data_IF_923333642811
#
_entry.id   IF_923333642811
#
_cell.length_a   1.000
_cell.length_b   1.000
_cell.length_c   1.000
_cell.angle_alpha   90.00
_cell.angle_beta   90.00
_cell.angle_gamma   90.00
#
_symmetry.space_group_name_H-M   'P 1'
#
loop_
_entity.id
_entity.type
_entity.pdbx_description
1 polymer ?
#
# COMPACT_ATOMS: atom_id res chain seq x y z
N UNK A 1 -3.40 30.56 -36.67
CA UNK A 1 -2.52 29.83 -35.38
C UNK A 1 -4.07 29.27 -34.85
N UNK A 2 -4.02 27.90 -35.11
CA UNK A 2 -5.04 27.07 -34.37
C UNK A 2 -4.66 26.27 -33.18
N UNK A 3 -5.06 26.87 -32.16
CA UNK A 3 -4.67 25.79 -30.54
C UNK A 3 -5.43 24.90 -30.56
N UNK A 4 -4.68 23.76 -30.41
CA UNK A 4 -5.49 22.58 -30.52
C UNK A 4 -5.60 22.40 -29.12
N UNK A 5 -6.75 21.85 -28.51
CA UNK A 5 -7.17 21.56 -26.75
C UNK A 5 -6.10 20.47 -26.79
N UNK A 6 -5.59 20.26 -25.57
CA UNK A 6 -5.25 19.73 -24.97
C UNK A 6 -5.97 17.87 -24.94
N UNK A 7 -5.51 16.92 -25.12
CA UNK A 7 -6.63 15.48 -24.54
C UNK A 7 -7.37 15.35 -23.52
N UNK A 8 -8.30 15.02 -23.36
CA UNK A 8 -9.50 14.70 -22.33
C UNK A 8 -8.98 13.62 -21.68
N UNK A 9 -8.46 13.74 -20.22
CA UNK A 9 -8.06 12.61 -19.67
C UNK A 9 -9.54 11.96 -19.10
N UNK A 10 -9.70 10.58 -19.60
CA UNK A 10 -10.80 10.10 -19.17
C UNK A 10 -10.32 9.69 -17.81
N UNK A 11 -11.72 9.05 -16.52
CA UNK A 11 -11.70 9.26 -15.47
C UNK A 11 -11.21 7.53 -15.13
N UNK A 12 -10.45 7.16 -14.87
CA UNK A 12 -9.95 5.23 -14.55
C UNK A 12 -10.55 5.74 -12.93
N UNK A 13 -10.39 7.07 -12.58
CA UNK A 13 -10.51 6.89 -11.19
C UNK A 13 -11.84 6.04 -10.20
N UNK A 14 -12.81 5.89 -10.85
CA UNK A 14 -14.04 5.05 -10.24
C UNK A 14 -13.66 3.40 -10.46
N UNK A 15 -13.14 3.11 -10.57
CA UNK A 15 -12.62 0.86 -10.94
C UNK A 15 -12.01 1.05 -9.63
N UNK A 16 -11.13 1.51 -9.20
CA UNK A 16 -10.16 1.30 -8.24
C UNK A 16 -11.22 1.54 -6.34
N UNK A 17 -11.88 2.23 -6.70
CA UNK A 17 -12.74 2.15 -5.49
C UNK A 17 -13.81 1.28 -5.25
N UNK A 18 -14.21 0.41 -6.32
CA UNK A 18 -14.65 -0.43 -5.76
C UNK A 18 -14.29 -1.59 -5.41
N UNK A 19 -13.21 -2.27 -5.91
CA UNK A 19 -12.60 -3.53 -5.31
C UNK A 19 -12.06 -3.41 -3.65
N UNK A 20 -11.64 -2.05 -3.51
CA UNK A 20 -11.18 -2.05 -1.40
C UNK A 20 -12.00 -2.24 -0.93
N UNK A 21 -13.33 -2.03 -1.37
CA UNK A 21 -14.49 -2.08 -0.38
C UNK A 21 -14.84 -3.65 -0.33
N UNK A 22 -14.50 -4.78 -0.93
CA UNK A 22 -14.31 -6.09 -0.90
C UNK A 22 -13.32 -6.56 -0.32
N UNK A 23 -12.54 -6.18 0.17
CA UNK A 23 -11.28 -7.16 0.71
C UNK A 23 -11.21 -6.37 2.63
N UNK A 24 -11.95 -5.76 3.51
CA UNK A 24 -11.91 -5.91 4.04
C UNK A 24 -12.19 -7.21 4.84
N UNK A 25 -11.78 -7.77 6.04
CA UNK A 25 -12.35 -9.31 6.50
C UNK A 25 -13.46 -8.76 7.52
N UNK A 26 -13.63 -8.02 8.28
CA UNK A 26 -14.88 -7.46 9.12
C UNK A 26 -15.84 -6.01 8.54
N UNK A 27 -16.38 -6.27 8.11
CA UNK A 27 -17.93 -6.22 8.08
C UNK A 27 -18.89 -6.73 9.01
N UNK A 28 -18.97 -6.20 9.94
CA UNK A 28 -20.09 -6.75 10.83
C UNK A 28 -21.35 -6.14 9.88
N UNK A 29 -21.75 -6.71 9.14
CA UNK A 29 -23.20 -6.06 8.50
C UNK A 29 -24.26 -6.37 9.77
N UNK A 30 -24.57 -5.48 10.23
CA UNK A 30 -25.45 -5.02 11.43
C UNK A 30 -26.85 -5.23 10.43
N UNK A 31 -26.83 -5.93 10.55
CA UNK A 31 -28.51 -6.03 9.13
C UNK A 31 -29.48 -5.29 9.02
N UNK A 32 -29.96 -4.74 8.17
CA UNK A 32 -30.72 -3.41 8.37
C UNK A 32 -31.97 -3.99 9.03
N UNK A 33 -32.41 -3.78 9.40
CA UNK A 33 -34.24 -4.29 10.43
C UNK A 33 -34.87 -4.86 9.33
N UNK A 34 -35.18 -5.77 9.25
CA UNK A 34 -35.84 -7.05 8.32
C UNK A 34 -37.28 -6.73 8.18
N UNK A 35 -38.42 -6.44 9.13
CA UNK A 35 -39.39 -6.11 9.06
C UNK A 35 -39.75 -4.64 9.27
N UNK A 36 -41.05 -4.48 8.84
CA UNK A 36 -42.12 -3.09 8.74
C UNK A 36 -43.44 -3.08 9.37
N UNK A 37 -43.55 -3.99 10.53
CA UNK A 37 -44.69 -3.83 11.05
C UNK A 37 -45.16 -3.44 12.18
N UNK A 38 -46.34 -3.33 12.42
CA UNK A 38 -46.34 -1.93 13.56
C UNK A 38 -45.88 -3.32 14.93
N UNK A 39 -45.16 -2.50 16.24
CA UNK A 39 -44.94 -2.89 17.24
C UNK A 39 -46.26 -3.65 17.69
N UNK A 40 -45.95 -4.87 18.28
CA UNK A 40 -47.64 -5.77 18.89
C UNK A 40 -47.32 -5.44 20.59
N UNK A 41 -48.69 -5.90 21.09
CA UNK A 41 -48.99 -5.17 22.49
C UNK A 41 -47.80 -6.11 23.47
N UNK A 42 -47.02 -6.88 23.56
CA UNK A 42 -46.09 -7.60 23.52
C UNK A 42 -44.35 -6.95 23.78
N UNK A 43 -44.46 -6.33 22.70
CA UNK A 43 -43.53 -5.71 21.81
C UNK A 43 -43.42 -4.16 22.74
N UNK A 44 -45.12 -3.51 22.93
CA UNK A 44 -44.89 -2.30 23.43
C UNK A 44 -44.29 -1.94 24.72
N UNK A 45 -45.03 -3.22 25.44
CA UNK A 45 -44.77 -3.57 26.83
C UNK A 45 -43.04 -3.63 27.42
N UNK A 46 -42.35 -4.83 26.47
CA UNK A 46 -41.05 -4.82 26.66
C UNK A 46 -40.56 -3.27 26.65
N UNK A 47 -40.46 -2.34 24.88
CA UNK A 47 -39.94 -1.23 25.17
C UNK A 47 -40.05 -0.31 26.54
N UNK A 48 -41.48 -0.17 27.11
CA UNK A 48 -41.80 0.45 28.30
C UNK A 48 -40.66 0.27 29.11
N UNK A 49 -40.94 -1.20 29.52
CA UNK A 49 -40.21 -1.94 30.51
C UNK A 49 -38.53 -1.22 30.34
N UNK A 50 -38.32 -1.99 28.93
CA UNK A 50 -36.46 -1.29 28.86
C UNK A 50 -36.42 0.06 29.12
N UNK A 51 -36.89 0.92 28.82
CA UNK A 51 -36.87 2.44 29.08
C UNK A 51 -36.94 2.34 30.06
N UNK A 52 -38.05 1.89 31.85
CA UNK A 52 -37.77 1.66 32.92
C UNK A 52 -36.52 1.71 33.17
N UNK A 53 -36.47 0.38 33.10
CA UNK A 53 -35.16 -0.07 33.64
C UNK A 53 -33.64 0.54 33.33
N UNK A 54 -33.73 0.68 31.92
CA UNK A 54 -32.17 1.99 31.45
C UNK A 54 -32.25 3.05 32.25
N UNK A 55 -33.20 3.46 32.73
CA UNK A 55 -33.37 4.91 33.90
C UNK A 55 -33.24 4.60 35.00
N UNK A 56 -33.32 3.07 35.60
CA UNK A 56 -33.34 2.96 36.97
C UNK A 56 -31.99 2.77 37.52
N UNK A 57 -31.98 2.32 38.68
CA UNK A 57 -30.51 2.43 39.50
C UNK A 57 -29.70 0.90 39.68
N UNK A 58 -30.71 0.23 39.80
CA UNK A 58 -30.21 -1.34 39.83
C UNK A 58 -29.39 -1.93 38.62
N UNK A 59 -28.16 -2.31 38.66
CA UNK A 59 -27.51 -2.57 38.19
C UNK A 59 -27.91 -3.59 36.78
N UNK A 60 -28.33 -4.61 37.46
CA UNK A 60 -29.10 -6.00 36.70
C UNK A 60 -30.46 -5.54 35.81
N UNK A 61 -31.02 -4.57 36.46
CA UNK A 61 -32.58 -4.01 35.33
C UNK A 61 -31.89 -2.90 34.32
N UNK A 62 -30.49 -2.53 34.73
CA UNK A 62 -30.03 -1.49 33.46
C UNK A 62 -30.04 -2.40 32.21
N UNK A 63 -28.82 -3.46 32.71
CA UNK A 63 -28.31 -4.36 31.36
C UNK A 63 -29.54 -4.75 30.89
N UNK A 64 -30.51 -5.54 31.70
CA UNK A 64 -31.71 -5.82 31.10
C UNK A 64 -32.52 -5.39 29.84
N UNK A 65 -32.61 -3.66 30.57
CA UNK A 65 -33.06 -3.00 29.55
C UNK A 65 -32.30 -2.73 28.58
N UNK A 66 -31.09 -2.50 28.29
CA UNK A 66 -29.96 -2.29 27.59
C UNK A 66 -30.23 -3.86 26.51
N UNK A 67 -30.02 -4.38 26.95
CA UNK A 67 -30.22 -5.94 25.51
C UNK A 67 -31.63 -6.20 25.50
N UNK A 68 -32.97 -5.61 26.31
CA UNK A 68 -34.15 -5.61 25.56
C UNK A 68 -34.43 -4.92 24.25
N UNK A 69 -33.84 -2.86 24.69
CA UNK A 69 -33.85 -2.42 23.88
C UNK A 69 -32.96 -2.88 22.54
N UNK A 70 -31.95 -3.09 22.90
CA UNK A 70 -31.37 -4.21 21.30
C UNK A 70 -31.93 -4.58 20.49
N UNK A 71 -32.69 -6.32 21.30
CA UNK A 71 -33.02 -7.09 20.48
C UNK A 71 -34.19 -6.24 19.59
N UNK A 72 -35.09 -5.12 20.37
CA UNK A 72 -36.33 -4.51 19.81
C UNK A 72 -35.76 -4.04 18.77
N UNK A 73 -34.73 -3.31 18.45
CA UNK A 73 -33.79 -2.27 17.48
C UNK A 73 -33.50 -3.04 16.70
N UNK A 74 -32.67 -4.11 16.97
CA UNK A 74 -32.36 -5.43 15.87
C UNK A 74 -33.38 -5.54 14.66
N UNK A 75 -34.32 -6.21 15.59
CA UNK A 75 -35.67 -7.01 15.23
C UNK A 75 -36.41 -6.27 14.22
N UNK A 76 -36.69 -4.83 14.33
CA UNK A 76 -37.41 -3.81 13.90
C UNK A 76 -37.62 -2.22 13.85
N UNK A 77 -36.50 -1.84 13.73
CA UNK A 77 -36.06 -0.37 14.24
C UNK A 77 -37.13 0.79 13.85
N UNK A 78 -37.53 0.81 12.71
CA UNK A 78 -38.57 1.83 12.54
C UNK A 78 -39.44 2.08 13.14
N UNK A 79 -40.54 0.48 13.61
CA UNK A 79 -41.30 0.33 14.73
C UNK A 79 -41.48 0.84 15.78
N UNK A 80 -39.95 0.87 16.74
CA UNK A 80 -39.58 1.48 17.84
C UNK A 80 -39.24 2.82 17.65
N UNK A 81 -38.48 3.08 16.70
CA UNK A 81 -38.36 4.74 16.27
C UNK A 81 -39.62 5.65 16.15
N UNK A 82 -40.60 5.02 15.81
CA UNK A 82 -41.84 5.37 14.99
C UNK A 82 -43.02 5.73 16.65
N UNK A 83 -42.39 4.73 17.72
CA UNK A 83 -43.72 4.34 18.68
C UNK A 83 -43.37 5.59 19.53
N UNK A 84 -44.87 5.85 20.34
CA UNK A 84 -44.86 6.81 21.35
C UNK A 84 -43.92 6.87 22.31
N UNK A 85 -43.79 5.71 22.95
CA UNK A 85 -42.62 5.31 24.15
C UNK A 85 -41.49 5.88 24.18
N UNK A 86 -41.12 5.31 22.54
CA UNK A 86 -39.50 5.87 22.47
C UNK A 86 -39.50 7.47 21.88
N UNK A 87 -40.71 7.94 21.12
CA UNK A 87 -40.50 9.17 21.26
C UNK A 87 -40.54 10.15 22.34
N UNK A 88 -41.04 9.45 23.19
CA UNK A 88 -41.02 10.48 24.82
C UNK A 88 -39.79 10.61 25.58
N UNK A 89 -38.93 9.33 25.01
CA UNK A 89 -37.89 9.45 26.25
C UNK A 89 -36.80 9.60 24.74
N UNK A 90 -36.54 9.54 23.63
CA UNK A 90 -35.78 10.03 22.74
C UNK A 90 -34.75 11.22 23.02
N UNK A 91 -35.06 12.34 23.78
CA UNK A 91 -34.24 13.29 23.87
C UNK A 91 -33.67 13.07 25.07
N UNK A 92 -33.39 12.21 26.07
CA UNK A 92 -33.20 12.07 27.23
C UNK A 92 -32.26 10.59 27.55
N UNK A 93 -32.18 10.07 26.35
CA UNK A 93 -31.93 8.74 26.17
C UNK A 93 -29.83 8.98 25.78
N UNK A 94 -29.47 10.36 25.31
CA UNK A 94 -28.16 10.56 25.02
C UNK A 94 -27.57 10.56 26.23
N UNK A 95 -28.29 11.83 26.81
CA UNK A 95 -27.28 11.80 28.25
C UNK A 95 -27.29 10.83 28.90
N UNK A 96 -28.28 9.84 28.72
CA UNK A 96 -28.36 8.72 29.98
C UNK A 96 -27.63 7.40 29.45
N UNK A 97 -27.36 7.35 28.09
CA UNK A 97 -26.14 6.58 27.66
C UNK A 97 -24.86 6.85 28.36
N UNK A 98 -24.78 7.97 27.55
CA UNK A 98 -23.35 8.91 28.42
C UNK A 98 -23.01 8.60 29.53
N UNK A 99 -24.14 9.07 30.64
CA UNK A 99 -23.73 9.27 32.08
C UNK A 99 -23.45 7.41 32.15
N UNK A 100 -24.13 6.66 31.40
CA UNK A 100 -23.66 5.04 32.19
C UNK A 100 -22.12 4.49 31.26
N UNK A 101 -22.04 4.99 30.29
CA UNK A 101 -20.43 4.66 29.39
C UNK A 101 -20.00 5.13 30.65
N UNK A 102 -19.96 6.51 30.78
CA UNK A 102 -18.51 7.19 32.43
C UNK A 102 -18.60 6.22 33.51
N UNK A 103 -19.62 5.20 33.77
CA UNK A 103 -19.69 4.29 35.18
C UNK A 103 -18.70 3.31 34.57
N UNK A 104 -18.22 2.82 33.17
CA UNK A 104 -17.62 1.80 32.23
C UNK A 104 -18.29 0.30 32.44
N UNK A 105 -18.77 0.28 33.86
CA UNK A 105 -19.56 -1.15 33.77
C UNK A 105 -20.59 -1.67 32.28
N UNK A 106 -20.92 -0.89 32.14
CA UNK A 106 -21.96 -0.78 30.97
C UNK A 106 -21.43 -0.61 29.30
N UNK A 107 -19.78 -0.70 29.33
CA UNK A 107 -19.06 -0.07 28.08
C UNK A 107 -19.65 -0.66 26.99
N UNK A 108 -19.48 -1.94 26.78
CA UNK A 108 -19.68 -2.71 25.44
C UNK A 108 -21.21 -3.15 25.28
N UNK A 109 -22.29 -3.15 26.20
CA UNK A 109 -23.52 -2.53 26.16
C UNK A 109 -24.15 -1.81 25.15
N UNK A 110 -23.39 -0.68 25.96
CA UNK A 110 -23.85 0.47 25.49
C UNK A 110 -23.38 0.92 23.83
N UNK A 111 -22.10 0.66 23.91
CA UNK A 111 -21.61 0.60 22.45
C UNK A 111 -22.24 -0.28 21.12
N UNK A 112 -22.59 -1.32 21.71
CA UNK A 112 -23.36 -2.55 20.89
C UNK A 112 -25.02 -2.06 20.49
N UNK A 113 -25.73 -1.02 21.46
CA UNK A 113 -26.78 -0.64 21.31
C UNK A 113 -26.61 1.17 20.38
N UNK A 114 -25.44 1.53 20.82
CA UNK A 114 -24.81 2.93 19.58
C UNK A 114 -24.64 2.28 18.42
N UNK A 115 -24.07 0.99 17.99
CA UNK A 115 -24.16 0.78 16.81
C UNK A 115 -25.38 0.28 15.91
N UNK A 116 -26.27 -0.25 17.45
CA UNK A 116 -27.62 -0.56 16.18
C UNK A 116 -28.71 0.96 15.85
N UNK A 117 -28.42 1.61 16.96
CA UNK A 117 -29.42 3.19 16.85
C UNK A 117 -28.75 3.76 15.43
N UNK A 118 -27.37 3.77 15.39
CA UNK A 118 -26.93 4.83 14.16
C UNK A 118 -26.68 3.70 12.70
N UNK A 119 -26.69 2.39 12.92
CA UNK A 119 -27.19 1.93 11.64
C UNK A 119 -27.80 2.04 11.10
N UNK A 120 -29.36 2.73 11.77
CA UNK A 120 -30.51 3.01 10.97
C UNK A 120 -31.33 3.97 11.19
N UNK A 121 -30.25 4.87 11.82
CA UNK A 121 -30.85 6.13 11.84
C UNK A 121 -29.18 7.49 12.10
N UNK A 122 -29.36 8.58 11.59
CA UNK A 122 -28.10 9.60 11.63
C UNK A 122 -28.64 10.25 12.22
N UNK A 123 -29.76 10.81 12.77
CA UNK A 123 -29.63 11.98 13.64
C UNK A 123 -29.30 11.61 15.37
N UNK A 124 -29.09 10.08 15.61
CA UNK A 124 -28.20 9.84 17.04
C UNK A 124 -26.82 10.29 16.55
N UNK A 125 -26.44 10.56 15.30
CA UNK A 125 -25.04 10.84 15.19
C UNK A 125 -24.69 12.08 15.45
N UNK A 126 -25.93 12.91 15.10
CA UNK A 126 -25.90 14.58 15.98
C UNK A 126 -25.91 14.59 17.12
N UNK A 127 -27.11 14.15 17.83
CA UNK A 127 -27.24 13.93 18.95
C UNK A 127 -26.00 13.50 20.22
N UNK A 128 -25.04 12.94 19.71
CA UNK A 128 -24.13 12.85 19.97
C UNK A 128 -22.37 13.16 19.97
N UNK A 129 -22.64 13.98 18.75
CA UNK A 129 -21.52 14.59 18.03
C UNK A 129 -20.63 15.24 18.31
N UNK A 130 -20.60 15.50 19.99
CA UNK A 130 -19.49 16.58 20.55
C UNK A 130 -20.15 15.64 21.66
N UNK A 131 -20.35 15.11 22.56
CA UNK A 131 -20.26 14.68 23.84
C UNK A 131 -19.69 13.51 24.30
N UNK A 132 -20.13 12.43 23.14
CA UNK A 132 -19.69 10.81 22.51
C UNK A 132 -18.30 11.35 22.14
N UNK A 133 -17.51 11.59 21.47
CA UNK A 133 -16.13 11.57 21.25
C UNK A 133 -14.99 11.99 22.73
N UNK A 134 -15.75 12.78 23.34
CA UNK A 134 -14.91 13.13 24.88
C UNK A 134 -15.44 12.47 25.86
N UNK A 135 -16.57 11.66 26.00
CA UNK A 135 -16.99 10.65 27.10
C UNK A 135 -15.95 9.28 26.79
N UNK A 136 -15.77 9.15 25.22
CA UNK A 136 -14.68 7.83 25.06
C UNK A 136 -13.28 8.21 25.00
N UNK A 137 -12.94 9.03 25.15
CA UNK A 137 -11.84 9.17 25.37
C UNK A 137 -11.35 9.28 26.75
N UNK A 138 -11.90 9.99 27.40
CA UNK A 138 -11.84 10.24 29.11
C UNK A 138 -11.85 8.26 29.71
N UNK A 139 -12.92 7.33 28.70
CA UNK A 139 -12.99 6.13 29.09
C UNK A 139 -11.55 5.35 28.44
N UNK A 140 -11.10 5.54 27.57
CA UNK A 140 -9.65 5.19 26.73
C UNK A 140 -8.47 5.84 28.09
N UNK A 141 -8.66 6.77 28.51
CA UNK A 141 -7.46 7.66 29.69
C UNK A 141 -7.16 6.91 30.64
N UNK A 142 -8.52 6.40 31.62
CA UNK A 142 -9.03 6.20 32.78
C UNK A 142 -8.96 4.58 32.90
N UNK A 143 -9.44 3.72 32.08
CA UNK A 143 -9.60 2.46 31.88
C UNK A 143 -8.36 1.62 32.73
N UNK A 144 -8.35 1.10 33.36
CA UNK A 144 -7.54 -0.47 33.94
C UNK A 144 -7.40 -1.53 33.34
N UNK A 145 -8.79 -2.01 32.12
CA UNK A 145 -9.04 -3.12 31.64
C UNK A 145 -9.02 -2.43 29.73
N UNK A 146 -7.59 -2.65 29.55
CA UNK A 146 -7.04 -1.69 28.07
C UNK A 146 -7.61 -2.14 27.23
N UNK A 147 -6.68 -3.44 27.00
CA UNK A 147 -7.62 -4.22 25.89
C UNK A 147 -9.29 -4.25 25.89
N UNK A 148 -10.00 -4.72 26.62
CA UNK A 148 -11.46 -5.01 26.44
C UNK A 148 -12.06 -3.82 26.04
N UNK A 149 -11.56 -2.86 26.51
CA UNK A 149 -12.37 -1.93 26.45
C UNK A 149 -12.14 -0.73 25.73
N UNK A 150 -10.96 -0.79 24.85
CA UNK A 150 -10.43 -0.30 24.14
C UNK A 150 -10.82 -0.71 22.55
N UNK A 151 -10.74 -1.96 22.57
CA UNK A 151 -10.90 -3.14 21.61
C UNK A 151 -12.58 -2.48 20.89
N UNK A 152 -13.34 -2.60 21.96
CA UNK A 152 -15.11 -2.55 22.07
C UNK A 152 -15.56 -0.77 21.10
N UNK A 153 -14.75 0.11 21.90
CA UNK A 153 -14.30 1.30 21.44
C UNK A 153 -13.96 1.76 20.28
N UNK A 154 -12.95 1.48 20.08
CA UNK A 154 -12.28 1.59 18.56
C UNK A 154 -13.07 0.70 17.68
N UNK A 155 -13.58 -0.31 17.52
CA UNK A 155 -14.41 -1.66 16.91
C UNK A 155 -15.90 -0.55 16.46
N UNK A 156 -16.10 0.08 17.38
CA UNK A 156 -17.06 1.38 17.35
C UNK A 156 -17.00 2.81 16.29
N UNK A 157 -15.89 2.76 16.79
CA UNK A 157 -15.18 4.25 15.60
C UNK A 157 -15.17 3.61 14.02
N UNK A 158 -14.32 2.72 13.99
CA UNK A 158 -14.62 2.15 12.78
C UNK A 158 -15.42 1.98 12.09
N UNK A 159 -17.06 1.28 12.59
CA UNK A 159 -18.04 1.63 12.02
C UNK A 159 -18.79 3.12 11.31
N UNK A 160 -18.00 4.13 12.19
CA UNK A 160 -18.38 5.71 11.93
C UNK A 160 -18.11 6.04 11.10
N UNK A 161 -18.82 7.37 10.71
CA UNK A 161 -18.71 8.30 9.23
C UNK A 161 -17.14 8.85 9.74
N UNK A 162 -16.95 9.25 8.53
CA UNK A 162 -15.41 10.24 8.30
C UNK A 162 -15.41 11.31 9.53
N UNK A 163 -16.69 12.29 9.46
CA UNK A 163 -16.45 13.42 10.19
C UNK A 163 -16.31 13.05 11.53
N UNK A 164 -17.20 12.13 11.90
CA UNK A 164 -17.21 11.64 13.66
C UNK A 164 -15.53 11.27 13.78
N UNK A 165 -14.79 10.41 12.86
CA UNK A 165 -13.43 10.48 13.34
C UNK A 165 -12.87 11.17 13.25
N UNK A 166 -12.85 12.24 12.39
CA UNK A 166 -11.93 13.68 12.33
C UNK A 166 -12.14 14.59 13.31
N UNK A 167 -13.34 14.18 14.08
CA UNK A 167 -13.08 14.89 15.64
C UNK A 167 -13.02 14.33 16.97
N UNK A 168 -12.96 13.22 17.05
CA UNK A 168 -12.35 12.44 17.68
C UNK A 168 -10.35 12.32 17.67
N UNK A 169 -9.98 12.66 16.75
CA UNK A 169 -8.74 12.60 16.26
C UNK A 169 -8.44 14.03 16.78
N UNK A 170 -9.04 15.24 16.29
CA UNK A 170 -9.09 16.59 16.62
C UNK A 170 -9.26 16.89 17.88
N UNK A 171 -9.99 16.18 18.72
CA UNK A 171 -10.28 16.92 19.94
C UNK A 171 -9.66 16.00 21.37
N UNK A 172 -9.18 14.89 20.51
CA UNK A 172 -9.18 13.47 21.34
C UNK A 172 -7.97 12.45 22.10
N UNK A 173 -7.23 12.21 20.49
CA UNK A 173 -6.68 10.90 20.38
C UNK A 173 -5.50 11.57 20.64
N UNK A 174 -4.97 12.80 20.33
CA UNK A 174 -3.50 13.30 20.12
C UNK A 174 -2.81 12.89 20.99
N UNK A 175 -2.58 12.85 22.23
CA UNK A 175 -1.82 12.52 23.35
C UNK A 175 -2.10 11.20 23.46
N UNK A 176 -3.20 10.54 23.44
CA UNK A 176 -2.89 9.14 24.60
C UNK A 176 -2.76 7.96 23.33
N UNK A 177 -2.95 8.00 22.24
CA UNK A 177 -3.17 6.70 20.93
C UNK A 177 -1.87 6.12 20.78
N UNK A 178 -0.81 7.15 20.66
CA UNK A 178 0.46 6.64 21.09
C UNK A 178 1.08 5.13 22.01
N UNK A 179 0.40 5.82 23.23
CA UNK A 179 0.63 5.13 24.35
C UNK A 179 -0.19 3.49 24.40
N UNK A 180 -1.38 4.18 24.15
CA UNK A 180 -2.50 3.19 23.96
C UNK A 180 -1.94 2.10 23.19
N UNK A 181 -1.75 2.66 21.53
CA UNK A 181 -0.79 1.14 20.61
C UNK A 181 0.51 0.80 21.32
N UNK A 182 1.18 1.02 22.40
CA UNK A 182 2.13 0.41 22.50
C UNK A 182 1.77 -0.81 23.60
N UNK A 183 0.35 -0.08 24.65
CA UNK A 183 0.44 -1.39 25.27
C UNK A 183 -0.77 -2.12 25.17
N UNK A 184 -1.50 -1.80 23.79
CA UNK A 184 -2.19 -2.66 23.46
C UNK A 184 -2.07 -4.34 22.78
N UNK A 185 -2.66 -5.19 23.44
CA UNK A 185 -2.64 -6.41 22.25
C UNK A 185 -2.46 -6.56 20.60
N UNK A 186 -2.32 -7.56 19.99
CA UNK A 186 -1.77 -7.74 18.47
C UNK A 186 -3.46 -7.18 18.23
N UNK A 187 -4.38 -8.03 18.57
CA UNK A 187 -5.83 -7.71 17.81
C UNK A 187 -6.32 -5.94 18.15
N UNK A 188 -6.06 -5.18 19.13
CA UNK A 188 -6.32 -4.02 19.40
C UNK A 188 -5.13 -3.16 18.81
N UNK A 189 -4.39 -3.74 18.69
CA UNK A 189 -3.27 -2.50 17.64
C UNK A 189 -3.57 -2.46 16.02
N UNK A 190 -4.25 -3.86 15.76
CA UNK A 190 -5.11 -3.99 14.25
C UNK A 190 -5.67 -3.04 13.99
N UNK A 191 -6.81 -3.03 15.32
CA UNK A 191 -8.06 -2.06 14.97
C UNK A 191 -7.33 -0.61 15.23
N UNK A 192 -6.36 -0.26 15.91
CA UNK A 192 -5.86 1.17 16.08
C UNK A 192 -5.68 1.14 14.63
N UNK A 193 -4.54 0.44 14.02
CA UNK A 193 -4.30 1.01 12.80
C UNK A 193 -5.41 1.01 11.45
N UNK A 194 -6.29 0.00 11.71
CA UNK A 194 -7.56 -0.35 10.67
C UNK A 194 -8.42 1.16 11.16
N UNK A 195 -8.50 2.15 12.26
CA UNK A 195 -8.56 3.31 12.46
C UNK A 195 -8.19 4.52 11.57
N UNK A 196 -6.79 4.51 12.07
CA UNK A 196 -5.92 5.49 11.30
C UNK A 196 -6.27 4.88 9.63
N UNK A 197 -6.10 4.04 9.11
CA UNK A 197 -6.31 4.07 7.60
C UNK A 197 -7.82 4.72 7.51
N UNK A 198 -9.16 4.23 7.99
CA UNK A 198 -10.13 4.35 7.45
C UNK A 198 -10.50 6.13 7.87
N UNK A 199 -9.43 6.44 8.89
CA UNK A 199 -9.55 8.43 9.28
C UNK A 199 -8.98 8.98 7.71
N UNK A 200 -7.83 8.29 7.15
CA UNK A 200 -6.72 8.86 6.05
C UNK A 200 -7.84 8.67 4.97
N UNK A 201 -8.36 7.70 4.36
CA UNK A 201 -8.88 7.37 3.55
C UNK A 201 -10.78 8.07 3.60
N UNK A 202 -10.77 9.31 4.34
CA UNK A 202 -11.80 9.52 4.46
C UNK A 202 -11.74 10.71 3.21
N UNK A 203 -13.52 11.40 3.15
CA UNK A 203 -13.67 12.24 1.87
C UNK A 203 -13.23 14.07 2.82
N UNK A 204 -11.93 14.15 2.53
CA UNK A 204 -11.58 15.44 2.90
C UNK A 204 -10.32 15.91 3.08
N UNK A 205 -9.53 17.09 2.82
CA UNK A 205 -8.11 17.20 3.81
C UNK A 205 -7.90 16.77 5.06
N UNK A 206 -6.70 15.99 5.51
CA UNK A 206 -6.49 16.17 6.87
C UNK A 206 -6.11 17.12 7.39
N UNK A 207 -6.02 17.94 8.74
CA UNK A 207 -5.67 18.84 9.92
C UNK A 207 -4.35 18.57 9.90
N UNK A 208 -3.45 19.66 9.77
CA UNK A 208 -1.90 19.18 10.28
C UNK A 208 -1.57 18.52 10.82
N UNK A 209 -2.77 19.13 12.50
CA UNK A 209 -2.37 17.81 13.70
C UNK A 209 -2.46 16.85 13.26
N UNK A 210 -3.56 16.19 12.85
CA UNK A 210 -3.69 14.58 12.35
C UNK A 210 -2.73 14.09 11.62
N UNK A 211 -2.11 14.71 10.79
CA UNK A 211 -1.12 14.75 9.66
C UNK A 211 0.36 14.33 10.64
N UNK A 212 0.50 14.81 11.81
CA UNK A 212 1.35 14.82 12.54
C UNK A 212 1.57 13.67 13.20
N UNK A 213 0.29 13.55 13.33
CA UNK A 213 -0.02 12.04 14.33
C UNK A 213 0.06 11.38 13.77
N UNK A 214 -0.50 10.68 12.86
CA UNK A 214 -0.73 9.58 11.56
C UNK A 214 0.75 9.53 10.74
N UNK A 215 1.58 10.87 10.99
CA UNK A 215 3.07 9.98 10.89
C UNK A 215 3.71 9.66 12.52
N UNK A 216 3.52 10.67 13.11
CA UNK A 216 4.38 9.73 14.24
C UNK A 216 3.86 8.41 14.90
N UNK A 217 2.37 7.98 14.33
CA UNK A 217 2.28 6.45 14.38
C UNK A 217 2.95 5.49 13.25
N UNK A 218 3.00 5.91 12.08
CA UNK A 218 3.67 5.39 10.86
C UNK A 218 4.75 4.31 10.91
N UNK A 219 5.69 5.38 11.66
CA UNK A 219 7.38 4.30 12.40
C UNK A 219 6.57 3.35 13.23
N UNK A 220 5.72 3.65 14.40
CA UNK A 220 5.15 2.38 14.70
C UNK A 220 4.56 1.36 14.45
N UNK A 221 3.68 1.27 13.29
CA UNK A 221 3.19 0.63 12.28
C UNK A 221 3.79 -0.15 11.31
N UNK A 222 4.91 0.45 10.81
CA UNK A 222 5.70 -0.47 10.03
C UNK A 222 7.02 -1.10 10.71
N UNK A 223 7.07 -1.06 11.66
CA UNK A 223 8.14 -2.18 12.50
C UNK A 223 7.45 -3.43 13.27
N UNK A 224 6.32 -3.19 12.90
CA UNK A 224 5.72 -4.13 13.93
C UNK A 224 5.87 -5.49 12.99
N UNK A 225 6.23 -6.85 13.77
CA UNK A 225 5.85 -8.27 12.81
C UNK A 225 4.43 -8.38 12.21
N UNK A 226 3.42 -7.77 12.88
CA UNK A 226 2.38 -8.41 12.39
C UNK A 226 1.66 -7.60 10.64
N UNK A 227 2.08 -8.73 9.76
CA UNK A 227 1.89 -8.13 8.24
C UNK A 227 0.23 -7.32 8.47
N UNK A 228 -0.46 -7.55 9.06
CA UNK A 228 -2.03 -6.67 8.70
C UNK A 228 -1.61 -5.61 9.13
N UNK A 229 -0.93 -5.21 10.32
CA UNK A 229 -0.51 -3.65 11.16
C UNK A 229 0.30 -2.99 9.66
N UNK A 230 1.43 -4.07 9.54
CA UNK A 230 2.56 -3.45 8.19
C UNK A 230 1.98 -2.69 7.08
N UNK A 231 0.67 -3.66 6.57
CA UNK A 231 -0.06 -3.51 5.24
C UNK A 231 -0.72 -2.00 5.67
N UNK A 232 -1.74 -1.94 6.61
CA UNK A 232 -1.89 -0.66 6.78
C UNK A 232 -1.37 0.26 7.38
N UNK A 233 0.25 0.39 7.37
CA UNK A 233 0.90 1.34 7.81
C UNK A 233 1.62 1.86 6.28
N UNK A 234 1.63 0.70 5.49
CA UNK A 234 1.93 0.95 4.06
C UNK A 234 0.74 1.77 3.19
N UNK A 235 -0.50 0.96 3.46
CA UNK A 235 -1.68 2.20 2.67
C UNK A 235 -1.65 3.51 3.41
N UNK A 236 -1.46 3.90 4.59
CA UNK A 236 -1.97 5.04 5.23
C UNK A 236 -0.29 5.76 4.45
N UNK A 237 0.54 5.46 4.30
CA UNK A 237 2.26 5.93 3.82
C UNK A 237 1.26 6.49 2.31
N UNK A 238 0.56 5.45 1.57
CA UNK A 238 0.45 5.58 0.35
C UNK A 238 -0.63 6.68 -0.25
N UNK A 239 -1.33 7.42 0.99
CA UNK A 239 -2.48 8.71 1.22
C UNK A 239 -1.98 10.27 1.22
N UNK A 240 -0.63 9.77 2.40
CA UNK A 240 -0.09 11.00 2.80
C UNK A 240 0.16 11.82 1.58
N UNK A 241 0.37 12.98 1.23
CA UNK A 241 0.57 13.78 0.93
C UNK A 241 2.32 14.28 1.71
N UNK A 242 3.74 13.59 1.62
CA UNK A 242 4.62 13.99 2.17
C UNK A 242 5.77 14.29 1.39
N UNK A 243 6.79 15.68 1.97
CA UNK A 243 8.05 15.76 1.24
C UNK A 243 8.63 14.45 1.80
N UNK A 244 9.98 14.94 0.92
CA UNK A 244 10.89 13.63 1.34
C UNK A 244 11.96 13.88 2.14
N UNK A 245 11.81 15.20 2.72
CA UNK A 245 12.18 14.99 4.49
C UNK A 245 11.58 14.12 5.10
N UNK A 246 10.16 14.47 5.20
CA UNK A 246 9.43 13.42 6.32
C UNK A 246 9.42 12.16 5.57
N UNK A 247 9.97 11.51 5.04
CA UNK A 247 9.73 10.20 4.42
C UNK A 247 11.15 10.01 4.73
N UNK A 248 12.17 10.98 5.13
CA UNK A 248 13.85 10.38 5.61
C UNK A 248 13.54 10.39 7.18
N UNK A 249 13.08 11.28 7.46
CA UNK A 249 12.62 11.09 9.01
C UNK A 249 12.35 9.76 9.47
N UNK A 250 11.31 9.59 9.00
CA UNK A 250 10.07 8.29 9.31
C UNK A 250 11.44 6.96 9.12
N UNK A 251 12.64 7.12 7.96
CA UNK A 251 13.41 5.93 7.49
C UNK A 251 15.11 6.15 8.44
N UNK A 252 15.27 7.07 8.96
CA UNK A 252 16.13 7.63 9.77
C UNK A 252 17.25 6.70 10.42
N UNK A 253 16.67 6.10 11.06
CA UNK A 253 17.13 4.71 11.83
C UNK A 253 17.35 3.56 11.33
N UNK A 254 16.78 3.38 9.95
CA UNK A 254 16.58 2.26 9.53
C UNK A 254 16.00 1.01 10.05
N UNK A 255 15.03 1.06 10.64
CA UNK A 255 14.43 0.18 11.57
C UNK A 255 12.75 -0.39 10.81
N UNK A 256 12.29 0.46 9.94
CA UNK A 256 11.55 0.38 9.15
C UNK A 256 11.85 -0.54 8.17
N UNK A 257 13.27 0.24 7.52
CA UNK A 257 13.97 -0.77 5.99
C UNK A 257 13.66 -1.79 6.77
N UNK A 258 14.58 -1.74 7.87
CA UNK A 258 14.87 -3.51 8.74
C UNK A 258 13.57 -4.32 8.42
N UNK A 259 12.59 -3.93 8.99
CA UNK A 259 11.13 -4.45 9.91
C UNK A 259 10.47 -5.02 7.43
N UNK A 260 10.48 -4.04 7.34
CA UNK A 260 10.52 -4.48 5.39
C UNK A 260 10.78 -5.68 4.67
N UNK A 261 12.15 -5.97 5.25
CA UNK A 261 13.32 -6.67 4.56
C UNK A 261 12.63 -7.96 5.12
N UNK A 262 12.54 -7.83 6.57
CA UNK A 262 11.91 -9.07 7.15
C UNK A 262 10.27 -9.68 6.14
N UNK A 263 9.59 -8.70 6.20
CA UNK A 263 8.05 -8.90 5.92
C UNK A 263 8.41 -9.67 4.90
N UNK A 264 9.56 -9.12 3.44
CA UNK A 264 9.91 -10.17 2.20
C UNK A 264 9.61 -11.77 2.87
N UNK A 265 9.60 -11.96 3.77
CA UNK A 265 9.94 -13.57 4.02
C UNK A 265 8.30 -13.83 4.39
N UNK A 266 7.39 -13.41 4.59
CA UNK A 266 6.13 -13.66 4.67
C UNK A 266 5.51 -14.42 3.46
N UNK A 267 4.95 -15.49 3.87
CA UNK A 267 3.64 -16.26 3.01
C UNK A 267 3.05 -15.67 2.45
N UNK A 268 2.49 -14.01 2.60
CA UNK A 268 1.67 -13.29 1.74
C UNK A 268 2.27 -12.44 0.62
N UNK A 269 1.69 -13.16 -0.69
CA UNK A 269 2.53 -12.53 -1.55
C UNK A 269 2.20 -11.27 -1.60
N UNK A 270 1.10 -10.79 -1.42
CA UNK A 270 0.32 -9.31 -1.86
C UNK A 270 0.83 -8.28 -0.96
N UNK A 271 1.47 -8.83 0.28
CA UNK A 271 2.18 -7.94 1.46
C UNK A 271 3.62 -8.12 0.54
N UNK A 272 4.49 -8.94 -0.17
CA UNK A 272 5.29 -9.01 -0.71
C UNK A 272 5.46 -8.02 -1.20
N UNK A 273 4.54 -8.32 -2.32
CA UNK A 273 5.00 -7.37 -3.79
C UNK A 273 4.24 -5.56 -3.24
N UNK A 274 3.58 -5.33 -2.33
CA UNK A 274 3.73 -3.94 -1.62
C UNK A 274 4.91 -3.64 -0.88
N UNK A 275 5.29 -4.09 -0.03
CA UNK A 275 7.00 -4.03 0.32
C UNK A 275 7.80 -3.90 -1.00
N UNK A 276 7.88 -5.12 -1.64
CA UNK A 276 9.03 -4.89 -3.08
C UNK A 276 8.84 -2.87 -3.72
N UNK A 277 7.11 -2.91 -3.63
CA UNK A 277 7.09 -1.43 -4.21
C UNK A 277 7.57 -0.37 -3.38
N UNK A 278 7.07 -0.33 -1.70
CA UNK A 278 7.94 0.79 -1.54
C UNK A 278 9.28 0.68 -1.27
N UNK A 279 10.36 -0.16 -0.88
CA UNK A 279 11.46 -0.39 -0.99
C UNK A 279 12.25 -0.01 -2.34
N UNK A 280 11.29 0.21 -3.21
CA UNK A 280 11.69 0.58 -4.67
C UNK A 280 11.42 2.00 -4.51
N UNK A 281 10.46 2.59 -4.11
CA UNK A 281 10.00 4.47 -3.98
C UNK A 281 11.07 4.64 -3.33
N UNK A 282 11.53 3.76 -2.02
CA UNK A 282 12.62 4.42 -0.90
C UNK A 282 13.79 4.33 -1.17
N UNK A 283 14.07 3.60 -1.81
CA UNK A 283 15.51 3.61 -2.80
C UNK A 283 16.16 4.83 -3.77
N UNK A 284 14.77 5.66 -4.46
CA UNK A 284 15.02 6.62 -5.14
C UNK A 284 15.31 8.22 -4.26
N UNK A 285 15.28 7.31 -3.08
CA UNK A 285 15.63 8.88 -2.25
C UNK A 285 17.19 9.40 -2.17
N UNK A 286 17.76 7.86 -2.14
CA UNK A 286 19.74 8.10 -2.43
C UNK A 286 20.00 7.01 -1.92
N UNK A 287 21.47 6.94 -1.77
CA UNK A 287 22.40 5.61 -1.35
C UNK A 287 22.30 5.43 -0.31
N UNK A 288 21.89 6.17 0.84
CA UNK A 288 22.07 5.98 2.07
C UNK A 288 20.40 4.51 2.36
N UNK A 289 19.60 5.07 1.90
CA UNK A 289 18.65 4.00 1.63
C UNK A 289 18.92 2.98 0.93
N UNK A 290 19.42 3.03 0.06
CA UNK A 290 20.00 1.57 -0.51
C UNK A 290 20.68 0.48 -0.11
N UNK A 291 21.70 1.09 0.69
CA UNK A 291 22.87 0.59 1.57
C UNK A 291 21.95 0.06 2.82
N UNK A 292 21.00 0.44 3.96
CA UNK A 292 19.75 0.36 4.40
C UNK A 292 19.31 -1.54 3.73
N UNK A 293 18.78 -0.99 2.89
CA UNK A 293 18.28 -2.26 1.93
C UNK A 293 19.26 -3.08 1.80
N UNK A 294 20.47 -3.24 1.48
CA UNK A 294 21.50 -4.09 1.22
C UNK A 294 21.85 -4.82 2.47
N UNK A 295 22.23 -4.01 3.21
CA UNK A 295 22.85 -4.49 5.06
C UNK A 295 21.11 -5.24 5.20
N UNK A 296 20.03 -5.25 4.97
CA UNK A 296 18.83 -6.59 5.36
C UNK A 296 19.15 -7.37 4.41
N UNK A 297 19.56 -7.35 3.69
CA UNK A 297 19.66 -8.79 2.49
C UNK A 297 18.53 -8.49 1.70
N UNK A 298 18.30 -7.38 1.79
CA UNK A 298 16.73 -6.94 0.60
C UNK A 298 16.61 -7.88 -0.72
N UNK A 299 17.33 -8.06 -1.74
CA UNK A 299 17.18 -8.22 -2.61
C UNK A 299 17.76 -9.72 -3.14
N UNK A 300 18.50 -10.36 -1.62
CA UNK A 300 18.51 -11.49 -1.70
C UNK A 300 17.37 -12.69 -1.06
N UNK A 301 16.68 -11.77 -0.20
CA UNK A 301 15.28 -12.20 0.22
C UNK A 301 14.45 -12.23 -1.29
N UNK A 302 14.09 -10.43 -1.71
CA UNK A 302 13.73 -10.70 -3.29
C UNK A 302 14.16 -12.23 -4.03
N UNK A 303 15.54 -12.13 -4.24
CA UNK A 303 15.64 -13.47 -5.10
C UNK A 303 15.07 -14.84 -4.86
N UNK A 304 14.25 -14.97 -3.90
CA UNK A 304 14.11 -16.87 -3.09
C UNK A 304 12.77 -16.63 -3.97
N UNK A 305 12.23 -15.62 -3.82
CA UNK A 305 10.66 -15.82 -4.02
C UNK A 305 10.47 -15.07 -5.00
N UNK A 306 11.26 -14.70 -5.87
CA UNK A 306 10.78 -13.94 -7.08
C UNK A 306 10.13 -14.76 -8.22
N UNK A 307 9.34 -14.72 -8.68
CA UNK A 307 8.52 -15.12 -9.69
C UNK A 307 8.31 -14.62 -11.03
N UNK A 308 9.33 -15.06 -12.39
CA UNK A 308 9.27 -15.08 -13.31
C UNK A 308 7.83 -14.97 -14.36
N UNK A 309 6.99 -15.14 -13.80
CA UNK A 309 5.42 -15.32 -14.33
C UNK A 309 4.54 -13.91 -13.63
N UNK A 310 5.01 -13.53 -12.83
CA UNK A 310 4.34 -12.41 -11.78
C UNK A 310 4.92 -11.22 -12.26
N UNK A 311 4.29 -10.61 -13.69
CA UNK A 311 4.18 -9.28 -14.04
C UNK A 311 4.23 -7.74 -12.75
N UNK A 312 3.70 -7.78 -12.42
CA UNK A 312 3.83 -6.99 -10.88
C UNK A 312 5.26 -7.10 -9.89
N UNK A 313 5.50 -8.10 -9.97
CA UNK A 313 6.45 -8.47 -9.33
C UNK A 313 7.75 -8.04 -9.89
N UNK A 314 8.04 -8.67 -11.67
CA UNK A 314 8.57 -8.05 -12.03
C UNK A 314 8.91 -6.82 -12.40
N UNK A 315 8.38 -6.02 -12.50
CA UNK A 315 8.20 -4.48 -12.78
C UNK A 315 8.85 -3.74 -11.40
N UNK A 316 8.52 -4.22 -10.34
CA UNK A 316 9.08 -3.43 -8.94
C UNK A 316 10.10 -3.98 -8.30
N UNK A 317 10.20 -4.78 -8.59
CA UNK A 317 11.82 -5.62 -8.65
C UNK A 317 12.88 -4.34 -9.75
N UNK A 318 12.60 -4.70 -10.47
CA UNK A 318 13.72 -4.46 -11.60
C UNK A 318 13.73 -2.68 -11.77
N UNK A 319 12.70 -1.89 -11.09
CA UNK A 319 12.20 -0.61 -10.54
C UNK A 319 13.48 -0.10 -9.13
N UNK A 320 13.09 -1.50 -8.37
CA UNK A 320 14.25 -1.41 -7.48
C UNK A 320 15.71 -1.11 -7.66
N UNK A 321 16.00 -2.37 -8.97
CA UNK A 321 17.34 -2.44 -9.40
C UNK A 321 17.50 -1.67 -9.91
N UNK A 322 16.94 -0.46 -10.83
CA UNK A 322 17.32 0.52 -11.79
C UNK A 322 17.82 1.65 -10.65
N UNK A 323 16.92 2.19 -9.54
CA UNK A 323 16.99 3.30 -8.47
C UNK A 323 18.72 2.65 -8.03
N UNK A 324 18.83 1.52 -7.76
CA UNK A 324 20.05 1.09 -7.25
C UNK A 324 21.52 1.08 -8.19
N UNK A 325 20.94 1.15 -9.12
CA UNK A 325 22.27 0.87 -10.25
C UNK A 325 22.94 2.25 -10.44
N UNK A 326 21.43 3.19 -10.68
CA UNK A 326 21.87 4.57 -11.11
C UNK A 326 22.40 5.34 -9.63
N UNK A 327 21.56 5.30 -8.18
CA UNK A 327 22.05 5.90 -7.23
C UNK A 327 23.22 5.53 -6.57
N UNK A 328 23.74 4.22 -6.56
CA UNK A 328 24.72 3.56 -5.43
C UNK A 328 25.78 3.97 -6.10
N UNK A 329 27.08 4.14 -5.57
CA UNK A 329 28.00 4.21 -6.21
C UNK A 329 29.02 3.08 -5.83
N UNK A 330 29.21 2.36 -4.85
CA UNK A 330 30.18 1.44 -4.81
C UNK A 330 28.98 -0.02 -4.47
N UNK A 331 28.15 0.15 -3.95
CA UNK A 331 27.17 -1.29 -3.44
C UNK A 331 26.51 -1.76 -4.83
N UNK A 332 27.06 -2.32 -5.56
CA UNK A 332 26.72 -3.34 -7.13
C UNK A 332 26.38 -4.48 -6.85
N UNK A 333 27.46 -5.12 -5.91
CA UNK A 333 27.50 -6.61 -5.76
C UNK A 333 26.47 -7.24 -5.84
N UNK A 334 25.06 -6.57 -5.13
CA UNK A 334 24.00 -7.20 -4.64
C UNK A 334 23.28 -7.26 -5.68
N UNK A 335 22.76 -6.18 -6.52
CA UNK A 335 21.93 -6.00 -8.09
C UNK A 335 23.16 -7.43 -8.98
N UNK A 336 24.04 -7.43 -9.08
CA UNK A 336 25.00 -8.60 -9.93
C UNK A 336 24.73 -9.93 -9.55
N UNK A 337 25.16 -9.71 -7.97
CA UNK A 337 23.95 -11.29 -7.69
C UNK A 337 22.80 -11.90 -7.98
N UNK A 338 22.16 -10.73 -7.56
CA UNK A 338 20.60 -10.81 -8.33
C UNK A 338 20.12 -10.88 -9.89
N UNK A 339 21.10 -10.65 -10.61
CA UNK A 339 20.74 -10.33 -11.77
C UNK A 339 21.22 -11.62 -12.54
N UNK A 340 22.13 -12.46 -11.55
CA UNK A 340 22.96 -13.71 -11.69
C UNK A 340 22.22 -15.27 -11.49
N UNK A 341 20.93 -14.69 -10.75
CA UNK A 341 20.36 -15.90 -10.28
C UNK A 341 19.15 -15.79 -11.20
N UNK A 342 18.46 -14.71 -11.62
CA UNK A 342 17.47 -14.60 -12.48
C UNK A 342 17.45 -14.72 -14.12
N UNK A 343 16.19 -16.02 -14.59
CA UNK A 343 16.21 -15.84 -15.72
C UNK A 343 15.83 -15.04 -16.62
N UNK A 344 16.91 -13.76 -17.15
CA UNK A 344 16.65 -12.91 -17.56
C UNK A 344 16.07 -13.37 -19.03
N UNK A 345 16.82 -14.55 -20.04
CA UNK A 345 16.53 -14.77 -21.05
C UNK A 345 14.80 -15.24 -20.90
N UNK A 346 14.54 -16.00 -20.29
CA UNK A 346 13.02 -16.22 -19.89
C UNK A 346 12.15 -15.23 -20.09
N UNK A 347 12.20 -14.18 -18.87
CA UNK A 347 11.78 -12.99 -18.60
C UNK A 347 11.65 -11.90 -20.51
N UNK A 348 12.81 -12.16 -20.95
CA UNK A 348 12.95 -11.33 -22.61
C UNK A 348 12.05 -11.94 -23.26
N UNK A 349 11.86 -13.00 -23.60
CA UNK A 349 11.75 -13.97 -24.25
C UNK A 349 9.79 -14.00 -24.00
N UNK A 350 9.24 -14.09 -22.69
CA UNK A 350 8.26 -14.06 -22.46
C UNK A 350 7.19 -13.04 -22.25
N UNK A 351 8.00 -11.98 -21.43
CA UNK A 351 7.54 -10.40 -21.40
C UNK A 351 6.69 -9.70 -22.40
N UNK A 352 5.55 -8.69 -21.99
CA UNK A 352 5.23 -7.99 -22.33
C UNK A 352 5.78 -6.68 -22.53
N UNK A 353 5.23 -5.89 -23.52
CA UNK A 353 5.93 -4.44 -23.81
C UNK A 353 6.70 -4.01 -22.21
N UNK A 354 5.78 -3.65 -21.71
CA UNK A 354 5.96 -2.83 -20.10
C UNK A 354 6.93 -3.53 -19.50
N UNK A 355 7.12 -4.90 -19.41
CA UNK A 355 8.47 -5.65 -18.96
C UNK A 355 9.90 -5.79 -19.53
N UNK A 356 9.23 -5.46 -20.81
CA UNK A 356 10.62 -5.80 -21.54
C UNK A 356 11.45 -4.12 -21.60
N UNK A 357 10.25 -3.00 -21.65
CA UNK A 357 11.32 -1.88 -21.42
C UNK A 357 11.88 -1.50 -20.04
N UNK A 358 11.02 -1.83 -18.92
CA UNK A 358 11.87 -2.23 -17.55
C UNK A 358 13.28 -2.77 -17.49
N UNK A 359 13.06 -4.12 -18.18
CA UNK A 359 14.39 -4.87 -18.00
C UNK A 359 15.79 -4.81 -19.07
N UNK A 360 15.29 -4.12 -19.92
CA UNK A 360 15.94 -3.83 -20.79
C UNK A 360 16.73 -2.56 -20.45
N UNK A 361 15.90 -1.57 -19.72
CA UNK A 361 16.75 -0.25 -18.66
C UNK A 361 17.59 -0.97 -18.01
N UNK A 362 17.14 -1.77 -16.80
CA UNK A 362 18.20 -2.19 -16.41
C UNK A 362 19.08 -2.77 -16.64
N UNK A 363 19.27 -3.70 -17.81
CA UNK A 363 20.25 -4.21 -18.23
C UNK A 363 21.57 -3.33 -19.07
N UNK A 364 20.45 -2.55 -19.82
CA UNK A 364 21.69 -1.20 -20.08
C UNK A 364 22.52 -0.41 -19.01
N UNK A 365 21.22 -0.60 -17.64
CA UNK A 365 22.18 0.58 -16.56
C UNK A 365 23.37 -0.94 -15.82
N UNK A 366 22.86 -1.91 -16.29
CA UNK A 366 24.37 -2.50 -15.16
C UNK A 366 25.28 -2.96 -16.43
N UNK A 367 25.01 -3.07 -17.77
CA UNK A 367 26.52 -2.97 -18.65
C UNK A 367 27.16 -1.67 -18.72
N UNK A 368 26.28 -0.47 -18.31
CA UNK A 368 27.41 0.62 -17.66
C UNK A 368 27.70 0.69 -16.42
N UNK A 369 27.55 0.15 -15.42
CA UNK A 369 27.57 0.20 -14.27
C UNK A 369 28.73 -0.96 -13.62
N UNK A 370 28.74 -2.06 -13.97
CA UNK A 370 29.71 -3.31 -14.22
C UNK A 370 30.89 -3.51 -14.42
N UNK A 371 31.70 -4.01 -14.15
CA UNK A 371 33.02 -4.18 -14.12
C UNK A 371 33.38 -4.90 -15.51
N UNK A 372 33.71 -4.99 -16.71
CA UNK A 372 34.22 -6.24 -17.93
C UNK A 372 33.70 -7.00 -17.60
N UNK A 373 34.27 -8.03 -16.82
CA UNK A 373 34.32 -9.54 -16.61
C UNK A 373 32.63 -9.50 -16.30
N UNK A 374 32.22 -9.16 -15.25
CA UNK A 374 30.66 -9.26 -14.70
C UNK A 374 29.67 -8.42 -16.14
N UNK A 375 29.79 -7.79 -17.25
CA UNK A 375 29.28 -6.87 -17.62
C UNK A 375 29.11 -8.89 -18.93
N UNK A 376 29.97 -9.37 -19.01
CA UNK A 376 29.97 -10.61 -20.03
C UNK A 376 29.09 -11.95 -19.20
N UNK A 377 29.68 -12.02 -17.97
CA UNK A 377 29.02 -12.88 -17.27
C UNK A 377 27.57 -12.94 -17.52
N UNK A 378 26.82 -11.94 -16.81
CA UNK A 378 25.82 -11.59 -17.05
C UNK A 378 25.39 -11.71 -18.62
N UNK A 379 25.71 -10.75 -19.69
CA UNK A 379 25.06 -11.29 -21.10
C UNK A 379 25.71 -12.05 -21.58
N UNK A 380 25.34 -13.32 -21.25
CA UNK A 380 26.01 -14.41 -22.21
C UNK A 380 25.50 -14.48 -23.41
N UNK A 381 26.14 -15.56 -24.12
CA UNK A 381 25.85 -15.44 -25.39
C UNK A 381 24.86 -15.60 -25.63
N UNK A 382 23.90 -16.64 -24.85
CA UNK A 382 22.35 -16.88 -25.28
C UNK A 382 21.51 -15.54 -24.84
N UNK A 383 21.67 -14.51 -24.08
CA UNK A 383 21.11 -13.47 -23.61
C UNK A 383 21.03 -12.82 -24.69
N UNK A 384 22.58 -12.40 -25.19
CA UNK A 384 23.17 -11.62 -26.73
C UNK A 384 21.99 -12.10 -27.77
N UNK A 385 22.07 -12.98 -28.04
CA UNK A 385 21.28 -13.92 -29.12
C UNK A 385 19.78 -13.25 -28.84
N UNK A 386 19.47 -13.33 -27.41
CA UNK A 386 17.44 -12.96 -27.06
C UNK A 386 17.78 -11.62 -27.33
N UNK A 387 18.57 -10.67 -27.00
CA UNK A 387 18.48 -9.45 -27.18
C UNK A 387 18.76 -9.04 -28.57
N UNK A 388 19.75 -9.64 -29.17
CA UNK A 388 19.73 -9.52 -31.28
C UNK A 388 18.10 -9.48 -31.39
N UNK A 389 17.51 -11.20 -31.15
CA UNK A 389 16.52 -11.09 -31.88
C UNK A 389 14.72 -9.97 -31.14
N UNK A 390 15.07 -9.47 -30.05
CA UNK A 390 14.26 -8.18 -29.60
C UNK A 390 14.52 -7.12 -30.14
N UNK A 391 15.61 -6.81 -30.80
CA UNK A 391 16.47 -5.47 -31.50
C UNK A 391 15.57 -5.68 -32.95
N UNK A 392 15.63 -6.67 -34.08
CA UNK A 392 14.50 -6.84 -34.91
C UNK A 392 13.22 -6.39 -34.97
N UNK A 393 12.89 -6.98 -33.80
CA UNK A 393 11.58 -6.82 -33.47
C UNK A 393 10.61 -5.68 -32.87
N UNK A 394 12.08 -4.50 -32.90
CA UNK A 394 11.64 -3.57 -31.98
C UNK A 394 11.50 -2.17 -32.85
N UNK A 395 10.05 -1.75 -32.84
CA UNK A 395 9.90 -0.25 -33.50
C UNK A 395 9.79 0.66 -32.38
N UNK A 396 9.61 0.75 -31.34
CA UNK A 396 9.65 1.59 -30.21
C UNK A 396 11.41 2.10 -30.33
N UNK A 397 11.13 3.85 -30.17
CA UNK A 397 12.71 4.34 -30.11
C UNK A 397 13.44 3.90 -29.03
N UNK A 398 12.20 4.18 -27.68
CA UNK A 398 12.84 3.82 -26.29
C UNK A 398 13.85 2.38 -26.25
N UNK A 399 13.48 1.22 -26.47
CA UNK A 399 14.01 -0.34 -26.99
C UNK A 399 14.99 -0.19 -27.77
N UNK A 400 15.03 0.28 -28.69
CA UNK A 400 15.60 0.89 -30.06
C UNK A 400 16.87 1.46 -29.22
N UNK A 401 16.89 2.62 -28.53
CA UNK A 401 18.15 3.39 -27.67
C UNK A 401 19.17 2.35 -27.00
N UNK A 402 17.77 1.71 -25.56
CA UNK A 402 18.43 0.83 -24.67
C UNK A 402 19.05 -0.15 -25.33
N UNK A 403 19.19 -1.02 -26.29
CA UNK A 403 19.38 -2.27 -27.14
C UNK A 403 20.91 -1.11 -27.84
N UNK A 404 21.22 -0.71 -28.26
CA UNK A 404 21.74 0.66 -28.85
C UNK A 404 23.23 0.43 -27.51
N UNK A 405 22.77 1.22 -26.95
CA UNK A 405 23.67 1.57 -25.17
C UNK A 405 24.50 0.15 -25.19
N UNK A 406 23.22 -0.90 -25.05
CA UNK A 406 23.92 -2.26 -23.90
C UNK A 406 24.87 -2.62 -25.33
N UNK A 407 24.70 -2.46 -26.95
CA UNK A 407 25.35 -3.16 -27.47
C UNK A 407 27.08 -2.69 -27.92
N UNK A 408 26.89 -1.32 -27.92
CA UNK A 408 28.08 -0.47 -27.71
C UNK A 408 28.67 -0.12 -26.93
N UNK A 409 28.27 -0.56 -25.33
CA UNK A 409 28.86 -0.92 -24.28
C UNK A 409 29.73 -2.20 -24.15
N UNK A 410 29.11 -3.31 -24.58
CA UNK A 410 29.60 -4.29 -24.86
C UNK A 410 30.74 -4.81 -26.00
N UNK A 411 30.50 -3.94 -26.93
CA UNK A 411 32.13 -3.56 -28.08
C UNK A 411 32.60 -2.91 -27.58
N UNK A 412 32.79 -1.44 -26.70
CA UNK A 412 33.76 -0.61 -26.05
C UNK A 412 34.31 -1.49 -25.13
N UNK A 413 34.36 -2.64 -24.16
CA UNK A 413 34.48 -3.07 -23.37
C UNK A 413 35.10 -4.60 -23.85
N UNK A 414 35.44 -4.52 -25.18
CA UNK A 414 35.55 -5.85 -25.78
C UNK A 414 37.34 -5.67 -26.60
N UNK A 415 38.04 -6.22 -24.87
CA UNK A 415 39.22 -6.40 -25.23
C UNK A 415 40.04 -7.88 -24.87
N UNK A 416 39.06 -8.50 -25.15
CA UNK A 416 39.50 -10.37 -25.49
C UNK A 416 38.79 -10.44 -26.29
N UNK A 417 39.89 -11.10 -27.27
CA UNK A 417 39.86 -11.57 -28.82
C UNK A 417 38.74 -12.22 -29.07
N UNK A 418 38.43 -13.83 -28.00
CA UNK A 418 37.76 -14.52 -28.22
C UNK A 418 36.59 -13.94 -28.06
N UNK A 419 35.89 -13.16 -27.19
CA UNK A 419 34.81 -12.71 -26.22
C UNK A 419 34.35 -11.49 -27.92
N UNK A 420 35.29 -10.99 -28.72
CA UNK A 420 35.04 -10.06 -30.23
C UNK A 420 34.96 -10.59 -30.97
N UNK A 421 35.41 -12.29 -30.88
CA UNK A 421 35.13 -13.02 -32.02
C UNK A 421 32.98 -13.66 -31.92
N UNK A 422 32.95 -13.49 -30.83
CA UNK A 422 31.92 -14.47 -30.37
C UNK A 422 30.78 -13.15 -30.59
N UNK A 423 30.50 -11.95 -30.11
CA UNK A 423 30.17 -11.02 -30.01
C UNK A 423 29.74 -10.71 -31.58
N UNK A 424 30.80 -10.49 -32.37
CA UNK A 424 30.97 -10.08 -33.94
C UNK A 424 30.09 -11.48 -34.73
N UNK A 425 29.74 -12.54 -34.17
CA UNK A 425 29.48 -13.41 -34.55
C UNK A 425 27.99 -13.70 -34.42
N UNK A 426 27.04 -13.27 -33.01
CA UNK A 426 26.21 -13.15 -33.08
C UNK A 426 25.82 -11.77 -33.55
N UNK A 427 26.22 -10.55 -33.75
CA UNK A 427 25.81 -9.65 -34.45
C UNK A 427 25.54 -9.68 -35.89
N UNK A 428 26.27 -10.58 -36.33
CA UNK A 428 26.31 -10.68 -37.76
C UNK A 428 25.20 -11.25 -38.13
N UNK A 429 24.20 -10.66 -38.17
CA UNK A 429 22.43 -10.97 -38.12
C UNK A 429 22.08 -10.02 -39.12
N UNK A 430 21.39 -10.46 -40.68
CA UNK A 430 20.94 -9.51 -41.61
C UNK A 430 19.84 -8.70 -41.65
N UNK A 431 19.38 -9.05 -40.86
CA UNK A 431 18.04 -8.77 -40.03
C UNK A 431 18.30 -7.57 -39.27
N UNK A 432 19.08 -7.48 -38.24
CA UNK A 432 19.95 -6.75 -37.42
C UNK A 432 20.74 -5.42 -37.78
N UNK A 433 21.59 -6.41 -39.05
CA UNK A 433 22.26 -5.16 -40.06
C UNK A 433 21.21 -4.04 -40.70
N UNK A 434 20.20 -4.15 -41.18
CA UNK A 434 19.10 -3.81 -41.85
C UNK A 434 18.83 -2.87 -41.08
N UNK A 435 18.18 -3.00 -39.92
CA UNK A 435 17.80 -2.44 -38.62
C UNK A 435 18.74 -1.73 -38.13
N UNK A 436 20.03 -1.84 -38.24
CA UNK A 436 20.98 -1.00 -37.83
C UNK A 436 21.10 0.33 -39.00
N UNK A 437 21.28 -0.06 -40.32
CA UNK A 437 21.28 1.06 -41.23
C UNK A 437 20.25 2.30 -41.12
N UNK A 438 19.01 1.40 -41.16
CA UNK A 438 18.25 2.35 -40.44
C UNK A 438 17.68 3.18 -39.62
N UNK A 439 18.85 3.03 -38.60
CA UNK A 439 18.75 3.60 -37.62
C UNK A 439 19.89 4.61 -37.64
N UNK A 440 20.95 4.47 -38.40
CA UNK A 440 21.83 5.21 -38.56
C UNK A 440 21.74 6.02 -39.38
N UNK A 441 20.60 6.20 -40.56
CA UNK A 441 20.21 7.24 -40.73
C UNK A 441 19.03 7.60 -40.35
N UNK A 442 18.79 7.72 -39.39
CA UNK A 442 17.51 8.56 -38.26
C UNK A 442 17.75 9.64 -38.01
N UNK A 443 16.72 10.21 -37.30
CA UNK A 443 16.71 11.84 -37.02
C UNK A 443 17.40 11.61 -35.30
N UNK A 444 17.11 10.74 -34.61
CA UNK A 444 18.01 10.91 -33.45
C UNK A 444 19.19 10.57 -33.09
N UNK A 445 19.98 11.63 -33.25
CA UNK A 445 21.36 11.81 -33.57
C UNK A 445 22.09 10.49 -32.83
N UNK A 446 21.89 10.68 -31.12
CA UNK A 446 22.81 9.81 -29.98
C UNK A 446 22.47 8.01 -30.62
N UNK A 447 21.05 7.73 -30.98
CA UNK A 447 21.24 6.20 -31.07
C UNK A 447 21.73 6.27 -32.80
N UNK A 448 21.83 7.34 -33.93
CA UNK A 448 22.63 6.70 -35.45
C UNK A 448 23.84 6.62 -35.17
N UNK A 449 24.27 7.63 -34.04
CA UNK A 449 26.30 7.67 -33.85
C UNK A 449 25.97 5.89 -32.96
N UNK A 450 25.45 5.50 -31.80
CA UNK A 450 25.85 4.04 -31.90
C UNK A 450 25.32 3.26 -32.66
N UNK A 451 24.40 3.08 -33.53
CA UNK A 451 24.19 2.52 -34.85
C UNK A 451 25.38 1.93 -35.72
N UNK A 452 25.78 3.54 -36.01
CA UNK A 452 27.16 3.47 -37.16
C UNK A 452 28.43 2.81 -36.44
N UNK A 453 28.55 2.86 -35.02
CA UNK A 453 29.53 2.42 -34.37
C UNK A 453 29.37 0.61 -34.14
N UNK A 454 28.23 0.27 -34.01
CA UNK A 454 28.11 -1.41 -34.26
C UNK A 454 28.10 -1.83 -35.38
N UNK A 455 27.31 -0.77 -36.24
CA UNK A 455 28.02 -1.43 -38.01
C UNK A 455 29.32 -1.45 -38.68
N UNK A 456 30.03 -0.42 -37.54
CA UNK A 456 31.34 -0.53 -38.45
C UNK A 456 32.16 -1.54 -38.10
N UNK A 457 31.93 -2.35 -36.42
CA UNK A 457 32.53 -3.67 -35.86
C UNK A 457 32.17 -4.68 -36.47
N UNK A 458 30.96 -5.09 -36.77
CA UNK A 458 30.50 -5.99 -38.07
C UNK A 458 31.10 -6.27 -39.08
N UNK A 459 31.48 -5.13 -39.27
CA UNK A 459 31.66 -5.01 -41.03
C UNK A 459 33.57 -5.06 -41.27
N UNK A 460 34.86 -4.95 -40.11
CA UNK A 460 35.80 -4.57 -40.12
C UNK A 460 36.21 -6.28 -40.20
N UNK A 461 35.90 -7.33 -40.42
CA UNK A 461 36.51 -8.55 -40.86
C UNK A 461 35.98 -9.20 -42.33
N UNK A 462 35.19 -8.10 -42.89
CA UNK A 462 34.48 -8.77 -44.26
C UNK A 462 35.41 -8.35 -45.44
N UNK A 463 36.39 -7.58 -45.04
CA UNK A 463 37.94 -7.48 -45.88
C UNK A 463 39.07 -8.09 -45.01
N UNK A 464 38.89 -8.90 -44.27
CA UNK A 464 39.99 -9.79 -44.04
C UNK A 464 39.73 -11.44 -44.48
N UNK A 465 38.89 -11.78 -45.39
CA UNK A 465 38.65 -12.73 -46.22
C UNK A 465 38.91 -12.59 -47.89
#
# INVERSE_FOLDING_TARGET
MNYKSPPKIEPRIEQFTQEVRNSMPFSFMVSKSTKQRPLNNQEEMQLRSAFGFIFSQGDELIQMGIETLKDLMINNFHAVDMNSIFNQRRNQLPNRLLTLLNTQKFTDDILELLDVLLANSSEFDRMFENELPTCLNNIISSTSDFNLIIYSIIRYIVSRNHIFRHNLFEIHFYDTLPTSYVEADTDTQEMIATVLLKTVQGPGSMTPMESIIILNMLEMLLTTENSNIVKCGLDILSRLSLEINDVLSILEDGKVIYNLCQSLESGDIELVICVIKYLSRFANIGETIISQISENEGLQKISRIFDPQNKKMIILTFNLLANWLTLSKDNLNDPFQFLMVINLRFILENGDFDILKVVLHVVRLASVRFVQSEIYILISPGLLSTLVSKFKDADDPEINYELCVIFETMLSNSTDLVIHQELQNILRDDDLYNKLNDLAIGDDKITAEMATSILSFIQKNISEK
#
